data_IF_120648643245
#
_entry.id   IF_120648643245
#
_cell.length_a   1.000
_cell.length_b   1.000
_cell.length_c   1.000
_cell.angle_alpha   90.00
_cell.angle_beta   90.00
_cell.angle_gamma   90.00
#
_symmetry.space_group_name_H-M   'P 1'
#
loop_
_entity.id
_entity.type
_entity.pdbx_description
1 polymer ?
#
# COMPACT_ATOMS: atom_id res chain seq x y z
N UNK A 1 -41.77 -7.26 -12.86
CA UNK A 1 -41.39 -6.12 -14.08
C UNK A 1 -41.78 -5.29 -12.30
N UNK A 2 -42.43 -4.62 -11.55
CA UNK A 2 -42.52 -3.94 -10.36
C UNK A 2 -41.07 -3.93 -9.25
N UNK A 3 -40.44 -4.93 -9.54
CA UNK A 3 -39.50 -5.31 -8.08
C UNK A 3 -37.96 -4.93 -8.73
N UNK A 4 -37.92 -4.82 -9.68
CA UNK A 4 -36.08 -4.66 -10.22
C UNK A 4 -36.15 -3.00 -10.18
N UNK A 5 -36.88 -2.06 -10.58
CA UNK A 5 -36.89 -0.72 -10.46
C UNK A 5 -36.74 -0.24 -9.12
N UNK A 6 -37.10 -0.92 -8.14
CA UNK A 6 -37.66 -0.56 -6.52
C UNK A 6 -35.63 -1.17 -5.92
N UNK A 7 -35.11 -2.19 -6.53
CA UNK A 7 -34.44 -2.32 -5.81
C UNK A 7 -32.93 -1.99 -6.96
N UNK A 8 -32.94 -1.69 -7.99
CA UNK A 8 -32.06 -1.02 -8.39
C UNK A 8 -31.92 1.13 -7.54
N UNK A 9 -33.04 1.94 -7.49
CA UNK A 9 -33.19 2.59 -6.82
C UNK A 9 -32.16 2.60 -5.88
N UNK A 10 -32.55 1.83 -4.53
CA UNK A 10 -32.07 1.51 -3.46
C UNK A 10 -30.59 1.47 -3.37
N UNK A 11 -30.04 0.21 -4.12
CA UNK A 11 -28.68 0.29 -4.65
C UNK A 11 -28.07 1.91 -5.24
N UNK A 12 -28.27 2.70 -5.84
CA UNK A 12 -28.09 3.49 -6.33
C UNK A 12 -28.22 4.58 -4.97
N UNK A 13 -28.79 4.56 -4.20
CA UNK A 13 -29.06 5.43 -2.76
C UNK A 13 -27.69 4.81 -2.23
N UNK A 14 -27.47 3.76 -1.82
CA UNK A 14 -26.37 3.22 -0.85
C UNK A 14 -25.22 4.10 -1.59
N UNK A 15 -25.27 3.29 -2.49
CA UNK A 15 -23.51 4.32 -3.82
C UNK A 15 -23.91 5.79 -3.41
N UNK A 16 -24.55 6.28 -3.06
CA UNK A 16 -24.67 7.79 -3.10
C UNK A 16 -24.28 8.02 -1.61
N UNK A 17 -24.33 6.93 -0.75
CA UNK A 17 -23.60 7.41 0.49
C UNK A 17 -22.15 6.56 1.05
N UNK A 18 -21.76 6.34 -0.29
CA UNK A 18 -20.56 6.00 -0.34
C UNK A 18 -20.21 4.56 -0.57
N UNK A 19 -21.32 3.87 -0.12
CA UNK A 19 -20.81 2.20 0.27
C UNK A 19 -20.95 1.50 -1.05
N UNK A 20 -19.63 0.50 -1.64
CA UNK A 20 -19.35 -0.56 -2.79
C UNK A 20 -20.22 -1.44 -2.21
N UNK A 21 -20.92 -1.53 -3.44
CA UNK A 21 -21.85 -3.10 -4.05
C UNK A 21 -21.31 -3.81 -4.91
N UNK A 22 -20.93 -5.13 -4.20
CA UNK A 22 -20.07 -6.34 -5.04
C UNK A 22 -21.42 -7.08 -5.34
N UNK A 23 -21.45 -7.68 -6.32
CA UNK A 23 -22.09 -8.81 -7.15
C UNK A 23 -21.59 -10.63 -7.26
N UNK A 24 -22.30 -10.89 -5.61
CA UNK A 24 -21.91 -12.68 -5.44
C UNK A 24 -22.24 -13.46 -6.09
N UNK A 25 -21.38 -14.95 -6.37
CA UNK A 25 -21.79 -15.78 -7.21
C UNK A 25 -22.01 -15.81 -8.32
N UNK A 26 -20.99 -15.13 -9.38
CA UNK A 26 -21.00 -14.42 -10.50
C UNK A 26 -20.84 -15.68 -11.80
N UNK A 27 -21.69 -16.37 -12.17
CA UNK A 27 -21.76 -17.51 -13.01
C UNK A 27 -22.52 -19.08 -12.24
N UNK A 28 -22.84 -18.94 -11.00
CA UNK A 28 -24.16 -20.01 -11.16
C UNK A 28 -25.28 -19.72 -10.99
N UNK A 29 -26.05 -20.46 -11.17
CA UNK A 29 -26.99 -20.22 -11.58
C UNK A 29 -28.13 -19.01 -12.70
N UNK A 30 -27.80 -19.44 -14.10
CA UNK A 30 -28.86 -18.07 -14.29
C UNK A 30 -28.42 -16.95 -14.20
N UNK A 31 -27.26 -16.30 -13.84
CA UNK A 31 -26.36 -15.16 -13.47
C UNK A 31 -26.31 -14.84 -15.18
N UNK A 32 -26.77 -13.75 -15.35
CA UNK A 32 -27.24 -13.52 -16.72
C UNK A 32 -26.08 -12.07 -16.95
N UNK A 33 -25.38 -12.07 -18.14
CA UNK A 33 -24.70 -11.03 -18.69
C UNK A 33 -25.54 -9.39 -18.57
N UNK A 34 -26.74 -9.49 -18.47
CA UNK A 34 -27.83 -8.42 -18.27
C UNK A 34 -27.47 -7.56 -16.97
N UNK A 35 -27.30 -8.21 -16.17
CA UNK A 35 -27.35 -8.07 -14.89
C UNK A 35 -25.66 -7.14 -14.55
N UNK A 36 -24.84 -7.71 -14.98
CA UNK A 36 -23.11 -6.71 -14.53
C UNK A 36 -23.57 -5.58 -15.80
N UNK A 37 -24.36 -5.36 -16.99
CA UNK A 37 -24.59 -4.25 -17.32
C UNK A 37 -25.91 -3.35 -16.97
N UNK A 38 -26.40 -3.22 -16.26
CA UNK A 38 -27.99 -2.89 -15.14
C UNK A 38 -27.59 -2.82 -14.10
N UNK A 39 -27.13 -3.20 -13.43
CA UNK A 39 -26.63 -2.81 -11.88
C UNK A 39 -25.97 -1.89 -11.69
N UNK A 40 -25.72 -1.09 -10.38
CA UNK A 40 -24.53 -0.15 -9.91
C UNK A 40 -23.47 -0.75 -9.24
N UNK A 41 -23.58 -1.94 -9.57
CA UNK A 41 -21.92 -2.73 -9.26
C UNK A 41 -20.46 -2.52 -9.44
N UNK A 42 -19.66 -2.54 -8.23
CA UNK A 42 -18.25 -1.95 -7.95
C UNK A 42 -17.69 -3.55 -8.99
N UNK A 43 -18.27 -3.98 -7.69
CA UNK A 43 -17.51 -5.79 -7.76
C UNK A 43 -18.40 -6.61 -8.51
N UNK A 44 -17.43 -7.76 -9.10
CA UNK A 44 -18.02 -8.67 -9.32
C UNK A 44 -17.31 -10.51 -8.58
N UNK A 45 -18.09 -11.29 -7.98
CA UNK A 45 -17.31 -12.17 -7.17
C UNK A 45 -17.31 -13.64 -8.18
N UNK A 46 -16.19 -14.17 -8.58
CA UNK A 46 -16.13 -14.96 -8.80
C UNK A 46 -16.01 -16.60 -7.44
N UNK A 47 -17.17 -17.35 -8.05
CA UNK A 47 -17.74 -18.45 -6.96
C UNK A 47 -16.23 -19.34 -6.64
N UNK A 48 -16.03 -20.01 -5.86
CA UNK A 48 -15.12 -20.78 -5.39
C UNK A 48 -15.02 -22.51 -6.77
N UNK A 49 -16.66 -22.45 -7.59
CA UNK A 49 -16.80 -23.44 -8.10
C UNK A 49 -15.44 -23.39 -9.11
N UNK A 50 -15.69 -22.04 -9.66
CA UNK A 50 -14.95 -21.45 -10.90
C UNK A 50 -13.29 -21.93 -10.82
N UNK A 51 -12.89 -21.24 -9.25
CA UNK A 51 -11.45 -21.52 -8.83
C UNK A 51 -11.27 -22.99 -8.84
N UNK A 52 -12.13 -23.83 -8.23
CA UNK A 52 -11.34 -25.61 -8.14
C UNK A 52 -11.18 -25.76 -9.51
N UNK A 53 -12.14 -25.36 -10.69
CA UNK A 53 -12.05 -25.96 -11.84
C UNK A 53 -10.64 -25.30 -13.23
N UNK A 54 -10.48 -24.34 -12.82
CA UNK A 54 -9.98 -23.00 -13.64
C UNK A 54 -8.52 -24.22 -14.28
N UNK A 55 -7.87 -24.67 -12.97
CA UNK A 55 -6.58 -25.44 -14.21
C UNK A 55 -6.97 -26.64 -14.60
N UNK A 56 -8.31 -27.31 -14.48
CA UNK A 56 -8.65 -28.50 -14.74
C UNK A 56 -8.23 -28.95 -16.15
N UNK A 57 -8.31 -27.91 -17.17
CA UNK A 57 -8.64 -27.71 -18.37
C UNK A 57 -8.12 -26.13 -19.14
N UNK A 58 -7.39 -26.17 -20.51
CA UNK A 58 -7.41 -25.09 -21.15
C UNK A 58 -8.59 -24.40 -21.22
N UNK A 59 -9.92 -24.99 -21.90
CA UNK A 59 -11.16 -24.74 -21.74
C UNK A 59 -11.39 -23.61 -20.63
N UNK A 60 -11.38 -24.50 -19.65
CA UNK A 60 -11.92 -24.13 -18.41
C UNK A 60 -11.18 -22.35 -17.98
N UNK A 61 -10.54 -22.64 -18.34
CA UNK A 61 -9.20 -21.89 -17.81
C UNK A 61 -9.52 -20.09 -18.82
N UNK A 62 -9.78 -20.52 -19.89
CA UNK A 62 -10.13 -19.23 -21.14
C UNK A 62 -11.39 -19.00 -20.80
N UNK A 63 -12.33 -19.56 -20.09
CA UNK A 63 -13.82 -19.03 -19.97
C UNK A 63 -13.79 -18.07 -18.70
N UNK A 64 -13.23 -18.39 -17.30
CA UNK A 64 -12.80 -17.65 -16.18
C UNK A 64 -11.84 -15.97 -16.69
N UNK A 65 -10.89 -16.83 -17.66
CA UNK A 65 -10.06 -14.94 -18.36
C UNK A 65 -11.00 -14.36 -19.46
N UNK A 66 -12.24 -15.03 -19.98
CA UNK A 66 -12.75 -14.09 -20.81
C UNK A 66 -14.08 -13.19 -19.24
N UNK A 67 -14.01 -14.09 -18.62
CA UNK A 67 -15.42 -13.38 -18.00
C UNK A 67 -14.31 -12.45 -17.01
N UNK A 68 -13.08 -12.44 -16.43
CA UNK A 68 -12.95 -11.28 -15.94
C UNK A 68 -12.24 -10.15 -16.92
N UNK A 69 -12.20 -10.33 -18.15
CA UNK A 69 -11.72 -9.35 -18.78
C UNK A 69 -12.65 -8.67 -19.58
N UNK A 70 -13.97 -9.71 -19.51
CA UNK A 70 -15.00 -8.17 -19.84
C UNK A 70 -15.73 -7.95 -18.91
N UNK A 71 -15.51 -8.49 -17.10
CA UNK A 71 -15.88 -7.35 -15.71
C UNK A 71 -15.17 -6.31 -16.31
N UNK A 72 -14.07 -6.05 -16.21
CA UNK A 72 -12.75 -5.06 -16.64
C UNK A 72 -12.96 -4.05 -17.41
N UNK A 73 -13.43 -4.73 -18.84
CA UNK A 73 -14.32 -3.85 -19.64
C UNK A 73 -15.32 -2.82 -19.45
N UNK A 74 -16.09 -3.32 -18.57
CA UNK A 74 -17.24 -2.67 -18.21
C UNK A 74 -16.60 -1.89 -17.13
N UNK A 75 -15.73 -1.66 -16.47
CA UNK A 75 -15.14 -1.05 -15.11
C UNK A 75 -15.27 -1.16 -13.99
N UNK A 76 -15.33 -3.36 -13.49
CA UNK A 76 -15.79 -3.74 -13.10
C UNK A 76 -14.76 -3.92 -12.12
N UNK A 77 -14.30 -4.09 -10.77
CA UNK A 77 -13.51 -4.93 -9.93
C UNK A 77 -13.89 -6.86 -10.20
N UNK A 78 -12.81 -7.49 -10.08
CA UNK A 78 -12.86 -8.90 -10.03
C UNK A 78 -12.34 -9.43 -9.02
N UNK A 79 -13.24 -10.25 -8.02
CA UNK A 79 -12.79 -10.45 -6.90
C UNK A 79 -12.93 -11.98 -6.67
N UNK A 80 -11.84 -12.87 -6.51
CA UNK A 80 -12.31 -14.71 -6.07
C UNK A 80 -11.93 -14.70 -5.02
N UNK A 81 -12.92 -16.02 -4.53
CA UNK A 81 -12.75 -16.64 -2.82
C UNK A 81 -12.23 -18.13 -2.91
N UNK A 82 -11.69 -18.34 -2.40
CA UNK A 82 -11.46 -20.12 -2.16
C UNK A 82 -10.54 -20.31 -2.82
N UNK A 83 -9.25 -19.82 -2.94
CA UNK A 83 -8.00 -19.82 -3.51
C UNK A 83 -7.48 -21.25 -2.89
N UNK A 84 -6.98 -21.76 -3.25
CA UNK A 84 -6.43 -23.04 -2.00
C UNK A 84 -5.16 -23.60 -2.89
N UNK A 85 -4.30 -23.19 -4.01
CA UNK A 85 -3.48 -23.54 -4.70
C UNK A 85 -2.29 -21.82 -5.39
N UNK A 86 -1.20 -22.16 -4.84
CA UNK A 86 -0.27 -21.36 -5.77
C UNK A 86 -0.37 -21.01 -7.19
N UNK A 87 -0.77 -21.91 -7.85
CA UNK A 87 -1.44 -21.87 -9.43
C UNK A 87 -2.00 -20.97 -9.93
N UNK A 88 -3.37 -21.41 -9.23
CA UNK A 88 -4.56 -20.64 -9.00
C UNK A 88 -4.76 -19.27 -8.63
N UNK A 89 -3.66 -18.77 -7.50
CA UNK A 89 -3.09 -17.31 -7.01
C UNK A 89 -2.72 -16.49 -8.69
N UNK A 90 -1.48 -17.58 -8.67
CA UNK A 90 -0.79 -16.95 -9.77
C UNK A 90 -1.52 -16.56 -11.23
N UNK A 91 -2.05 -17.55 -11.64
CA UNK A 91 -3.21 -16.75 -12.74
C UNK A 91 -4.49 -16.20 -12.28
N UNK A 92 -5.03 -15.73 -11.02
CA UNK A 92 -5.90 -14.89 -10.80
C UNK A 92 -5.16 -13.49 -10.69
N UNK A 93 -4.08 -13.34 -10.25
CA UNK A 93 -3.34 -12.05 -10.31
C UNK A 93 -2.47 -11.44 -11.43
N UNK A 94 -2.49 -12.33 -12.46
CA UNK A 94 -2.06 -12.33 -13.51
C UNK A 94 -3.37 -11.53 -14.82
N UNK A 95 -4.60 -12.14 -14.26
CA UNK A 95 -5.61 -11.26 -14.91
C UNK A 95 -6.53 -10.44 -13.92
N UNK A 96 -5.30 -9.56 -13.06
CA UNK A 96 -5.91 -8.25 -12.33
C UNK A 96 -7.04 -8.70 -11.53
N UNK A 97 -7.18 -9.88 -10.97
CA UNK A 97 -7.87 -10.37 -9.64
C UNK A 97 -7.61 -9.82 -7.84
N UNK A 98 -8.53 -9.32 -7.62
CA UNK A 98 -8.26 -9.24 -6.35
C UNK A 98 -8.70 -10.45 -5.46
N UNK A 99 -8.04 -10.89 -4.65
CA UNK A 99 -8.08 -12.20 -3.65
C UNK A 99 -9.18 -12.04 -2.42
N UNK A 100 -10.18 -12.30 -1.61
CA UNK A 100 -10.85 -12.42 -0.74
C UNK A 100 -10.07 -13.21 -0.17
N UNK A 101 -9.51 -12.86 1.62
CA UNK A 101 -9.37 -13.95 2.15
C UNK A 101 -9.97 -15.02 2.64
N UNK A 102 -8.90 -16.37 1.94
CA UNK A 102 -9.80 -17.58 2.77
C UNK A 102 -8.26 -18.67 3.45
N UNK A 103 -7.58 -18.58 2.97
CA UNK A 103 -6.17 -19.23 3.44
C UNK A 103 -5.10 -18.89 4.08
N UNK A 104 -4.82 -18.33 5.13
CA UNK A 104 -3.25 -17.73 5.53
C UNK A 104 -2.06 -19.08 5.37
N UNK A 105 -2.42 -19.79 5.18
CA UNK A 105 -1.29 -20.75 4.63
C UNK A 105 -0.82 -20.80 2.84
N UNK A 106 -1.63 -20.18 2.58
CA UNK A 106 -1.21 -20.25 1.23
C UNK A 106 -0.62 -18.42 0.87
N UNK A 107 -1.26 -17.58 2.01
CA UNK A 107 -0.43 -16.44 1.98
C UNK A 107 1.33 -16.85 2.52
N UNK A 108 1.32 -17.29 3.27
CA UNK A 108 2.79 -17.46 3.47
C UNK A 108 3.34 -18.12 2.84
N UNK A 109 3.25 -18.71 1.79
CA UNK A 109 4.12 -19.72 0.73
C UNK A 109 4.02 -19.23 -0.37
N UNK A 110 2.85 -17.74 -0.72
CA UNK A 110 3.16 -16.81 -1.45
C UNK A 110 3.88 -15.76 -1.20
N UNK A 111 5.49 -15.48 -1.61
CA UNK A 111 6.17 -14.89 -1.40
C UNK A 111 4.99 -12.79 -1.95
N UNK A 112 5.14 -12.43 -0.37
CA UNK A 112 4.47 -10.77 -0.95
C UNK A 112 5.08 -10.13 -2.03
N UNK A 113 4.16 -9.96 -3.08
CA UNK A 113 4.33 -9.51 -4.46
C UNK A 113 5.44 -8.36 -4.05
N UNK A 114 4.67 -7.60 -2.99
CA UNK A 114 5.00 -6.22 -2.38
C UNK A 114 5.24 -6.07 -1.40
N UNK A 115 6.70 -5.27 -1.04
CA UNK A 115 7.00 -5.03 -0.01
C UNK A 115 7.17 -3.67 0.01
N UNK A 116 6.50 -2.89 1.21
CA UNK A 116 6.29 -1.59 1.49
C UNK A 116 7.29 -1.63 2.72
N UNK A 117 7.50 0.09 2.30
CA UNK A 117 8.90 0.38 3.29
C UNK A 117 8.95 1.92 3.52
N UNK A 118 9.51 2.60 4.46
CA UNK A 118 9.18 3.99 4.60
C UNK A 118 9.96 4.77 5.38
N UNK A 119 10.70 5.58 5.51
CA UNK A 119 11.40 6.42 6.59
C UNK A 119 10.95 6.11 7.78
N UNK A 120 11.49 6.11 9.11
CA UNK A 120 11.21 6.17 10.64
C UNK A 120 10.16 7.24 10.91
N UNK A 121 10.56 8.20 10.08
CA UNK A 121 9.36 9.30 10.77
C UNK A 121 7.74 9.26 10.03
N UNK A 122 7.63 8.17 9.69
CA UNK A 122 5.94 7.96 9.43
C UNK A 122 5.17 7.63 10.33
N UNK A 123 5.33 7.61 11.59
CA UNK A 123 4.60 7.61 13.15
C UNK A 123 3.90 6.39 12.71
N UNK A 124 3.79 5.47 12.01
CA UNK A 124 3.27 4.26 12.61
C UNK A 124 3.70 3.49 13.59
N UNK A 125 2.09 2.97 14.17
CA UNK A 125 2.45 2.24 14.89
C UNK A 125 2.92 0.88 15.10
N UNK A 126 4.11 0.15 16.14
CA UNK A 126 4.41 -1.00 15.81
C UNK A 126 3.26 -2.45 15.61
N UNK A 127 2.42 -2.07 15.79
CA UNK A 127 1.43 -3.07 15.86
C UNK A 127 0.83 -2.79 14.28
N UNK A 128 0.67 -1.42 13.58
CA UNK A 128 0.31 -1.66 11.98
C UNK A 128 1.77 -2.09 11.68
N UNK A 129 3.10 -1.65 11.87
CA UNK A 129 4.49 -2.27 10.96
C UNK A 129 4.19 -3.78 11.10
N UNK A 130 4.20 -4.46 12.32
CA UNK A 130 3.93 -5.82 12.35
C UNK A 130 3.11 -6.29 11.35
N UNK A 131 1.78 -6.06 11.78
CA UNK A 131 0.56 -6.72 10.78
C UNK A 131 0.99 -6.18 9.54
N UNK A 132 1.20 -5.12 8.88
CA UNK A 132 1.52 -4.93 7.63
C UNK A 132 2.96 -5.39 6.93
N UNK A 133 3.88 -5.75 7.85
CA UNK A 133 4.77 -6.44 7.29
C UNK A 133 5.71 -5.18 6.85
N UNK A 134 5.40 -4.10 7.53
CA UNK A 134 5.96 -2.74 6.91
C UNK A 134 7.92 -2.34 7.47
N UNK A 135 8.71 -2.39 6.20
CA UNK A 135 9.79 -2.07 7.15
C UNK A 135 10.35 -0.42 7.06
N UNK A 136 11.02 0.05 8.37
CA UNK A 136 11.46 1.08 8.51
C UNK A 136 12.95 1.26 7.85
N UNK A 137 13.19 2.47 7.16
CA UNK A 137 14.76 2.93 6.44
C UNK A 137 15.10 4.15 8.11
N UNK A 138 15.93 3.87 9.06
CA UNK A 138 16.10 4.89 9.56
C UNK A 138 16.78 6.24 9.63
N UNK A 139 16.73 7.39 9.69
CA UNK A 139 16.95 8.87 9.46
C UNK A 139 17.83 8.51 10.68
N UNK A 140 18.69 9.62 10.55
CA UNK A 140 19.91 10.06 11.66
C UNK A 140 19.53 10.71 12.20
N UNK A 141 20.11 11.26 13.43
CA UNK A 141 19.66 11.98 14.16
C UNK A 141 21.42 12.09 15.09
N UNK A 142 22.05 13.61 15.09
CA UNK A 142 23.15 13.76 15.39
C UNK A 142 22.98 14.43 16.60
N UNK A 143 23.47 14.10 18.01
CA UNK A 143 23.80 14.90 18.71
C UNK A 143 25.08 14.85 19.37
N UNK A 144 25.44 16.21 19.37
CA UNK A 144 27.08 16.67 19.23
C UNK A 144 27.31 16.15 17.81
N UNK A 145 28.40 15.48 18.40
CA UNK A 145 29.11 14.59 17.22
C UNK A 145 29.50 13.42 16.95
N UNK A 146 27.95 13.04 18.13
CA UNK A 146 27.59 11.46 17.95
C UNK A 146 26.35 11.26 16.88
N UNK A 147 26.57 10.12 16.24
CA UNK A 147 25.38 10.02 15.05
C UNK A 147 24.36 8.57 15.77
N UNK A 148 22.98 8.94 15.52
CA UNK A 148 22.40 8.09 16.47
C UNK A 148 21.00 7.61 15.06
N UNK A 149 20.73 6.33 14.89
CA UNK A 149 19.87 5.83 14.19
C UNK A 149 18.54 6.07 14.81
N UNK A 150 17.27 6.81 14.32
CA UNK A 150 16.12 6.92 14.91
C UNK A 150 15.24 5.65 15.06
N UNK A 151 14.80 5.82 16.10
CA UNK A 151 13.95 4.25 16.66
C UNK A 151 14.82 3.41 16.72
N UNK A 152 15.99 3.36 16.77
CA UNK A 152 16.93 1.82 16.45
C UNK A 152 18.03 2.28 17.77
N UNK A 153 18.77 2.98 17.77
CA UNK A 153 20.05 3.71 18.25
C UNK A 153 19.44 4.80 19.39
N UNK A 154 18.18 5.83 18.98
CA UNK A 154 17.95 6.42 20.15
C UNK A 154 16.82 6.66 20.28
N UNK A 155 15.46 7.14 21.25
CA UNK A 155 14.05 7.34 20.76
C UNK A 155 13.55 8.93 21.27
N UNK A 156 12.62 9.22 21.25
CA UNK A 156 11.98 10.71 21.23
C UNK A 156 12.59 11.36 22.65
N UNK A 157 12.00 10.20 23.98
CA UNK A 157 12.65 10.49 25.07
C UNK A 157 14.12 10.56 25.48
N UNK A 158 15.47 9.95 25.06
CA UNK A 158 16.50 10.49 24.54
C UNK A 158 16.85 11.78 24.38
N UNK A 159 15.71 11.97 23.26
CA UNK A 159 16.27 13.56 22.79
C UNK A 159 16.12 14.64 23.48
N UNK A 160 14.50 14.37 24.17
CA UNK A 160 14.16 15.27 25.42
C UNK A 160 15.31 15.29 26.21
N UNK A 161 15.79 14.46 26.76
CA UNK A 161 16.51 14.17 27.94
C UNK A 161 18.15 14.94 27.50
N UNK A 162 18.80 14.66 26.47
CA UNK A 162 19.53 15.34 25.98
C UNK A 162 19.50 16.91 25.46
N UNK A 163 18.76 17.01 24.73
CA UNK A 163 18.27 18.68 24.31
C UNK A 163 17.76 19.50 25.36
N UNK A 164 17.04 18.97 26.09
CA UNK A 164 16.05 19.69 27.29
C UNK A 164 16.94 19.81 28.56
N UNK A 165 17.64 18.56 29.03
CA UNK A 165 18.19 18.53 30.32
C UNK A 165 19.85 18.68 30.36
N UNK A 166 20.29 18.20 29.45
CA UNK A 166 21.52 18.22 29.39
C UNK A 166 22.21 19.43 28.29
N UNK A 167 21.56 20.36 27.58
CA UNK A 167 21.70 21.19 26.59
C UNK A 167 22.75 21.00 25.70
N UNK A 168 22.71 19.65 24.82
CA UNK A 168 23.26 19.11 24.08
C UNK A 168 22.40 20.08 22.46
N UNK A 169 23.49 20.07 21.90
CA UNK A 169 22.94 20.41 20.32
C UNK A 169 22.34 18.84 19.53
N UNK A 170 21.60 19.03 18.58
CA UNK A 170 20.81 18.34 18.21
C UNK A 170 20.50 18.72 16.78
N UNK A 171 20.89 17.92 15.53
CA UNK A 171 20.68 17.99 13.98
C UNK A 171 20.37 16.98 13.78
N UNK A 172 19.38 16.61 12.27
CA UNK A 172 19.37 15.57 11.84
C UNK A 172 20.18 15.64 10.26
N UNK A 173 20.28 14.59 9.86
CA UNK A 173 20.91 14.38 8.56
C UNK A 173 19.96 13.17 7.82
N UNK A 174 20.26 13.38 6.77
CA UNK A 174 19.07 12.48 5.69
C UNK A 174 19.98 11.42 5.51
N UNK A 175 19.18 10.28 5.03
CA UNK A 175 19.68 8.93 4.83
C UNK A 175 20.96 9.12 3.28
N UNK A 176 22.10 8.65 3.42
CA UNK A 176 22.75 8.37 2.13
C UNK A 176 22.17 7.69 1.04
N UNK A 177 22.73 7.55 -0.18
CA UNK A 177 22.52 7.02 -1.19
C UNK A 177 23.34 5.13 -0.99
N UNK A 178 24.27 4.98 -0.43
CA UNK A 178 24.63 3.28 0.40
C UNK A 178 24.19 3.14 1.21
N UNK A 179 23.55 3.73 2.20
CA UNK A 179 22.59 2.91 2.93
C UNK A 179 21.29 2.55 2.57
N UNK A 180 20.60 3.59 1.38
CA UNK A 180 19.61 3.45 0.86
C UNK A 180 19.92 2.02 -0.24
N UNK A 181 20.87 1.80 -0.92
CA UNK A 181 21.08 1.02 -1.66
C UNK A 181 21.09 -0.58 -0.79
N UNK A 182 21.80 -0.88 0.20
CA UNK A 182 21.74 -1.78 1.15
C UNK A 182 21.05 -1.98 1.12
N UNK A 183 19.76 -1.02 1.79
CA UNK A 183 18.85 -1.39 2.41
C UNK A 183 17.69 -2.27 1.39
N UNK A 184 17.65 -1.30 -0.05
CA UNK A 184 16.90 -2.15 -0.73
C UNK A 184 17.58 -3.41 -1.51
N UNK A 185 18.90 -3.37 -1.47
CA UNK A 185 19.72 -4.84 -1.84
C UNK A 185 19.10 -6.22 -1.26
N UNK A 186 18.73 -6.36 0.50
CA UNK A 186 17.93 -6.65 1.20
C UNK A 186 16.69 -7.41 0.82
N UNK A 187 16.06 -6.40 0.09
CA UNK A 187 14.23 -6.78 -0.32
C UNK A 187 14.38 -7.22 -1.61
N UNK A 188 14.76 -6.14 -2.52
CA UNK A 188 14.53 -6.46 -4.27
C UNK A 188 14.54 -7.94 -4.76
N UNK A 189 15.58 -8.63 -4.00
CA UNK A 189 15.26 -9.96 -4.63
C UNK A 189 14.27 -11.03 -4.49
N UNK A 190 13.65 -10.60 -2.97
CA UNK A 190 12.85 -11.12 -2.26
C UNK A 190 11.58 -11.45 -2.57
N UNK A 191 11.47 -9.70 -3.21
CA UNK A 191 9.89 -9.35 -3.28
C UNK A 191 9.77 -8.68 -4.88
N UNK A 192 8.50 -8.86 -5.48
CA UNK A 192 8.34 -8.90 -6.88
C UNK A 192 8.64 -7.04 -7.00
N UNK A 193 8.16 -6.53 -6.07
CA UNK A 193 8.07 -5.06 -5.84
C UNK A 193 8.73 -4.65 -4.41
N UNK A 194 8.98 -3.50 -4.56
CA UNK A 194 9.32 -2.73 -3.09
C UNK A 194 8.91 -1.32 -3.68
N UNK A 195 8.01 -1.07 -2.74
CA UNK A 195 7.48 -0.03 -2.56
C UNK A 195 8.10 1.33 -1.40
N UNK A 196 8.81 2.39 -1.37
CA UNK A 196 9.74 2.81 -0.44
C UNK A 196 8.78 4.76 -0.40
N UNK A 197 8.22 4.56 0.86
CA UNK A 197 7.54 6.20 0.53
C UNK A 197 8.63 6.84 1.74
N UNK A 198 8.87 8.16 1.05
CA UNK A 198 9.65 9.16 1.77
C UNK A 198 9.04 10.20 2.44
N UNK A 199 9.66 10.75 3.54
CA UNK A 199 9.50 12.39 4.21
C UNK A 199 9.44 12.86 3.01
N UNK A 200 8.66 14.23 2.91
CA UNK A 200 8.66 15.12 2.01
C UNK A 200 9.74 15.63 1.57
N UNK A 201 10.19 15.64 0.18
CA UNK A 201 11.44 16.12 -0.12
C UNK A 201 11.81 17.79 0.03
N UNK A 202 10.57 18.77 0.67
CA UNK A 202 10.92 19.45 0.84
C UNK A 202 11.26 19.73 2.65
N UNK A 203 11.29 18.57 3.22
CA UNK A 203 11.60 18.64 4.81
C UNK A 203 13.49 17.65 5.10
N UNK A 204 13.53 16.87 3.59
CA UNK A 204 14.79 16.29 3.34
C UNK A 204 15.02 16.46 1.98
N UNK A 205 16.40 15.06 2.10
CA UNK A 205 16.89 15.22 0.55
C UNK A 205 16.82 13.38 0.78
N UNK A 206 16.27 12.80 1.73
CA UNK A 206 16.04 11.36 1.89
C UNK A 206 15.35 10.74 0.45
N UNK A 207 14.36 11.61 -0.09
CA UNK A 207 13.44 11.55 -1.51
C UNK A 207 14.74 11.13 -2.83
N UNK A 208 15.42 12.12 -2.92
CA UNK A 208 16.61 12.28 -4.29
C UNK A 208 17.39 11.24 -3.38
N UNK A 209 17.73 11.06 -2.30
CA UNK A 209 19.05 9.63 -2.26
C UNK A 209 18.68 8.98 -2.51
N UNK A 210 17.20 8.10 -2.10
CA UNK A 210 16.50 6.84 -2.20
C UNK A 210 16.20 6.92 -3.72
N UNK A 211 15.59 7.67 -4.28
CA UNK A 211 15.70 7.55 -5.39
C UNK A 211 16.91 7.42 -6.62
N UNK A 212 18.39 8.10 -6.13
CA UNK A 212 19.49 7.96 -7.23
C UNK A 212 19.50 6.38 -6.73
N UNK A 213 19.96 5.82 -5.42
CA UNK A 213 19.95 4.37 -4.85
C UNK A 213 19.05 3.13 -5.71
N UNK A 214 17.92 3.64 -5.81
CA UNK A 214 16.81 2.57 -6.73
C UNK A 214 17.29 2.36 -7.93
N UNK A 215 18.00 3.62 -8.92
CA UNK A 215 18.38 3.10 -10.32
C UNK A 215 19.12 1.77 -10.43
N UNK A 216 19.45 1.17 -9.54
CA UNK A 216 20.28 0.03 -9.63
C UNK A 216 19.39 -1.19 -9.15
N UNK A 217 18.17 -1.09 -9.42
CA UNK A 217 17.21 -2.12 -8.98
C UNK A 217 15.67 -1.62 -9.94
N UNK A 218 15.27 -2.72 -11.25
CA UNK A 218 14.58 -2.13 -11.84
C UNK A 218 12.82 -2.72 -11.00
N UNK A 219 13.05 -3.01 -9.86
CA UNK A 219 11.74 -3.43 -8.56
C UNK A 219 11.63 -2.55 -7.27
N UNK A 220 12.15 -1.44 -7.68
CA UNK A 220 11.91 -0.65 -6.25
C UNK A 220 11.44 0.71 -7.15
N UNK A 221 10.34 1.10 -6.27
CA UNK A 221 10.15 2.36 -6.25
C UNK A 221 9.91 3.22 -5.38
N UNK A 222 10.01 4.52 -5.77
CA UNK A 222 10.25 5.77 -4.80
C UNK A 222 9.09 6.77 -5.00
N UNK A 223 8.50 7.06 -3.74
CA UNK A 223 6.93 7.73 -3.73
C UNK A 223 7.57 8.98 -2.84
N UNK A 224 7.54 10.20 -3.22
CA UNK A 224 7.64 10.86 -2.71
C UNK A 224 6.16 11.54 -1.59
N UNK A 225 6.19 11.23 -0.27
CA UNK A 225 4.57 11.60 0.38
C UNK A 225 4.28 12.97 0.26
N UNK A 226 5.12 14.32 0.22
CA UNK A 226 4.88 15.18 0.52
C UNK A 226 4.42 15.99 1.79
N UNK A 227 4.72 14.83 2.52
CA UNK A 227 3.93 15.00 4.13
C UNK A 227 5.26 14.63 5.17
N UNK A 228 4.90 14.26 6.45
CA UNK A 228 5.42 14.13 7.75
C UNK A 228 4.85 13.49 8.41
N UNK A 229 5.53 12.81 9.46
CA UNK A 229 4.53 11.82 10.61
C UNK A 229 3.65 11.19 10.46
N UNK A 230 2.58 11.43 10.43
CA UNK A 230 1.03 10.76 10.43
C UNK A 230 0.20 10.72 9.15
N UNK A 231 1.02 12.15 8.65
CA UNK A 231 0.81 12.54 6.97
C UNK A 231 1.21 11.70 6.05
N UNK A 232 2.83 11.21 6.52
CA UNK A 232 3.63 10.41 5.56
C UNK A 232 2.93 9.28 5.49
N UNK A 233 2.75 8.72 7.30
CA UNK A 233 1.78 7.63 7.54
C UNK A 233 0.63 6.92 6.76
N UNK A 234 -0.24 7.87 6.56
CA UNK A 234 -1.57 7.52 6.05
C UNK A 234 -1.09 6.86 4.60
N UNK A 235 -0.58 7.87 3.67
CA UNK A 235 -0.03 6.88 2.91
C UNK A 235 0.57 5.62 2.61
N UNK A 236 1.68 5.62 3.53
CA UNK A 236 2.35 4.15 4.05
C UNK A 236 1.41 2.91 3.90
N UNK A 237 0.22 3.59 4.91
CA UNK A 237 -0.91 2.76 5.09
C UNK A 237 -1.53 1.99 4.24
N UNK A 238 -2.00 3.39 3.27
CA UNK A 238 -2.85 2.67 2.26
C UNK A 238 -1.94 2.39 1.22
N UNK A 239 -0.32 2.49 1.14
CA UNK A 239 0.12 1.62 0.31
C UNK A 239 0.04 0.17 0.36
N UNK A 240 0.06 -0.58 1.87
CA UNK A 240 0.12 -1.12 2.68
C UNK A 240 -1.47 -2.64 2.73
N UNK A 241 -2.15 -1.24 2.59
CA UNK A 241 -3.71 -1.56 2.09
C UNK A 241 -3.44 -2.38 1.44
N UNK A 242 -3.63 -1.44 0.32
CA UNK A 242 -3.42 -2.04 -1.53
C UNK A 242 -2.49 -3.04 -2.07
N UNK A 243 -1.38 -3.21 -1.32
CA UNK A 243 -0.47 -4.34 -1.72
C UNK A 243 -1.05 -5.55 -0.75
N UNK A 244 -1.62 -5.23 0.21
CA UNK A 244 -2.20 -6.59 0.80
C UNK A 244 -3.54 -6.76 0.31
N UNK A 245 -4.17 -6.46 -0.41
CA UNK A 245 -5.29 -6.57 -1.30
C UNK A 245 -4.89 -7.00 -2.66
N UNK A 246 -3.48 -7.34 -3.22
CA UNK A 246 -3.16 -7.44 -4.13
C UNK A 246 -3.04 -7.25 -5.43
N UNK A 247 -3.27 -5.55 -5.42
CA UNK A 247 -3.18 -4.74 -6.36
C UNK A 247 -1.77 -4.49 -7.31
N UNK A 248 -1.93 -4.26 -8.14
CA UNK A 248 -0.14 -4.00 -8.89
C UNK A 248 0.48 -3.04 -8.35
N UNK A 249 1.62 -3.43 -8.59
CA UNK A 249 2.49 -1.90 -8.11
C UNK A 249 2.13 -0.58 -9.07
N UNK A 250 1.95 -0.72 -10.40
CA UNK A 250 1.75 0.33 -10.71
C UNK A 250 0.97 1.35 -10.28
N UNK A 251 -0.92 0.26 -10.63
CA UNK A 251 -2.23 0.62 -9.95
C UNK A 251 -2.06 1.07 -8.54
N UNK A 252 -1.14 0.54 -6.85
CA UNK A 252 -0.87 1.37 -6.46
C UNK A 252 -0.23 2.57 -6.08
N UNK A 253 1.16 2.86 -7.03
CA UNK A 253 1.74 4.03 -7.14
C UNK A 253 0.62 5.00 -7.63
N UNK A 254 0.22 4.71 -8.81
CA UNK A 254 -0.50 5.63 -9.53
C UNK A 254 -2.06 6.23 -8.09
N UNK A 255 -2.77 5.31 -7.33
CA UNK A 255 -3.00 5.63 -6.55
C UNK A 255 -2.14 6.68 -5.20
N UNK A 256 -1.60 6.27 -5.43
CA UNK A 256 -0.71 7.16 -3.76
C UNK A 256 -0.74 8.74 -4.49
N UNK A 257 -0.09 8.81 -5.77
CA UNK A 257 -0.01 9.75 -6.33
C UNK A 257 -1.03 10.83 -6.43
N UNK A 258 -1.99 10.08 -7.10
CA UNK A 258 -4.10 10.84 -6.60
C UNK A 258 -4.33 11.30 -5.26
N UNK A 259 -3.50 10.42 -4.78
CA UNK A 259 -4.09 10.25 -2.72
C UNK A 259 -3.42 11.84 -2.46
N UNK A 260 -1.76 11.31 -2.42
CA UNK A 260 -0.67 12.84 -1.75
C UNK A 260 -1.27 14.11 -1.58
N UNK A 261 -1.59 14.41 -3.30
CA UNK A 261 -2.34 15.85 -2.62
C UNK A 261 -3.55 16.35 -2.16
N UNK A 262 -4.05 14.85 -1.69
CA UNK A 262 -5.35 15.18 -0.48
C UNK A 262 -4.87 15.16 0.62
N UNK A 263 -3.91 14.57 0.97
CA UNK A 263 -3.47 14.11 2.42
C UNK A 263 -2.87 15.55 3.23
N UNK A 264 -3.14 16.53 4.32
CA UNK A 264 -3.04 17.54 4.56
C UNK A 264 -3.05 16.95 6.30
N UNK A 265 -1.30 17.70 6.52
CA UNK A 265 -0.89 16.94 8.15
C UNK A 265 -0.77 18.54 8.62
N UNK A 266 -1.50 18.74 10.04
CA UNK A 266 -1.76 19.86 10.67
C UNK A 266 -1.07 19.62 12.47
N UNK A 267 -0.25 20.65 12.81
CA UNK A 267 0.45 20.08 13.91
C UNK A 267 0.24 21.52 14.60
N UNK A 268 0.39 22.01 15.99
CA UNK A 268 0.16 22.80 16.91
C UNK A 268 1.67 21.79 17.91
N UNK A 269 2.60 23.30 17.99
CA UNK A 269 3.78 23.14 18.61
C UNK A 269 3.58 24.46 19.69
N UNK A 270 3.99 23.83 20.93
CA UNK A 270 4.57 24.82 22.06
C UNK A 270 5.95 25.64 22.20
N UNK A 271 6.71 25.18 21.78
CA UNK A 271 8.20 26.01 21.22
C UNK A 271 8.81 26.35 19.73
N UNK A 272 8.71 27.56 19.43
CA UNK A 272 9.41 27.67 18.40
C UNK A 272 11.01 27.11 17.82
N UNK A 273 11.70 27.10 19.10
CA UNK A 273 13.27 27.53 19.13
C UNK A 273 13.58 26.56 18.46
N UNK A 274 12.98 25.27 18.00
CA UNK A 274 13.62 23.70 17.80
C UNK A 274 13.45 23.54 16.55
N UNK A 275 12.33 24.29 15.90
CA UNK A 275 11.76 25.00 14.26
C UNK A 275 12.88 26.12 14.05
N UNK A 276 13.00 27.16 14.43
CA UNK A 276 14.49 27.98 13.81
C UNK A 276 15.29 27.72 13.69
N UNK A 277 15.71 26.71 15.67
CA UNK A 277 17.29 26.25 15.09
C UNK A 277 17.55 24.97 14.06
N UNK A 278 16.28 24.47 13.19
CA UNK A 278 15.98 23.65 12.45
C UNK A 278 16.73 24.09 10.91
N UNK A 279 15.77 25.46 10.89
CA UNK A 279 16.00 26.01 9.82
C UNK A 279 14.39 26.17 9.04
N UNK A 280 13.24 25.18 9.68
CA UNK A 280 13.06 24.86 9.36
C UNK A 280 11.28 25.96 9.78
N UNK A 281 11.97 26.70 10.34
CA UNK A 281 11.19 28.06 10.32
C UNK A 281 12.15 29.19 10.46
N UNK A 282 11.38 30.08 9.35
CA UNK A 282 12.13 31.20 8.74
C UNK A 282 11.40 32.55 9.32
#
# INVERSE_FOLDING_TARGET
>A
MKSSDVNLKKLEELKGLGMSIHLDDFGTGYSSLSYLNSLPIDRVKIDKSFVDVMLQSEKERKIIETIMSLAHNIGLQVVAEGVEKQEQFEMLVQNNCIMIQDNEKIMKEVKYMIKITSDSTCDLSPEILTNYNISLMPLHVVIDEQDFRDGVDITPTDIFKYVGEQGKSCKTTAVNTFEYENFFKEMSPNYEAVIHICLGSDFSSSYQNAKIASESYSNVYIIDSKNLSTGSGHIVYEAAILAKEGYPVEVICDKLEELIPKVDASFVIDKMDYLRKGGRCS
#
